data_IF_560626951659
#
_entry.id   IF_560626951659
#
_cell.length_a   1.000
_cell.length_b   1.000
_cell.length_c   1.000
_cell.angle_alpha   90.00
_cell.angle_beta   90.00
_cell.angle_gamma   90.00
#
_symmetry.space_group_name_H-M   'P 1'
#
loop_
_entity.id
_entity.type
_entity.pdbx_description
1 polymer ?
#
# COMPACT_ATOMS: atom_id res chain seq x y z
N UNK A 1 -17.05 -30.01 -2.98
CA UNK A 1 -15.65 -29.39 -3.13
C UNK A 1 -15.81 -28.51 -1.91
N UNK A 2 -15.28 -28.87 -0.92
CA UNK A 2 -14.89 -28.43 0.39
C UNK A 2 -13.95 -27.19 0.19
N UNK A 3 -13.99 -25.62 -0.07
CA UNK A 3 -13.21 -24.88 0.21
C UNK A 3 -12.83 -24.31 0.86
N UNK A 4 -11.50 -25.74 1.05
CA UNK A 4 -10.79 -25.11 2.14
C UNK A 4 -9.48 -24.41 1.64
N UNK A 5 -9.39 -23.58 0.96
CA UNK A 5 -8.06 -22.97 -0.01
C UNK A 5 -8.49 -21.46 -0.33
N UNK A 6 -9.69 -20.62 0.49
CA UNK A 6 -9.93 -19.09 0.19
C UNK A 6 -8.66 -18.68 1.14
N UNK A 7 -8.23 -17.43 0.57
CA UNK A 7 -6.81 -16.51 1.26
C UNK A 7 -7.94 -15.52 1.01
N UNK A 8 -8.05 -14.85 3.37
CA UNK A 8 -8.64 -13.78 3.53
C UNK A 8 -8.05 -12.82 2.47
N UNK A 9 -8.74 -12.05 3.18
CA UNK A 9 -8.27 -10.57 2.63
C UNK A 9 -7.12 -10.13 3.90
N UNK A 10 -7.35 -10.08 5.00
CA UNK A 10 -6.29 -9.76 5.79
C UNK A 10 -5.00 -10.65 6.07
N UNK A 11 -5.03 -11.79 5.41
CA UNK A 11 -4.07 -12.45 5.09
C UNK A 11 -3.00 -11.75 3.66
N UNK A 12 -4.06 -11.51 2.61
CA UNK A 12 -2.97 -11.27 1.83
C UNK A 12 -2.71 -9.76 1.74
N UNK A 13 -3.17 -9.01 2.79
CA UNK A 13 -2.94 -7.21 3.44
C UNK A 13 -1.54 -7.75 3.93
N UNK A 14 -1.36 -8.63 5.16
CA UNK A 14 -0.13 -8.81 5.81
C UNK A 14 0.75 -9.13 4.76
N UNK A 15 0.48 -10.01 3.69
CA UNK A 15 1.41 -10.07 2.65
C UNK A 15 1.78 -9.22 1.84
N UNK A 16 0.98 -8.30 1.63
CA UNK A 16 1.01 -6.80 0.86
C UNK A 16 1.91 -5.61 1.58
N UNK A 17 1.87 -5.71 2.67
CA UNK A 17 2.48 -4.83 3.04
C UNK A 17 3.98 -4.44 3.45
N UNK A 18 4.49 -5.51 3.86
CA UNK A 18 6.13 -5.03 3.60
C UNK A 18 6.12 -4.13 1.62
N UNK A 19 5.28 -4.51 1.00
CA UNK A 19 5.83 -3.85 -0.78
C UNK A 19 4.96 -2.67 -0.46
N UNK A 20 3.47 -2.42 -0.21
CA UNK A 20 2.89 -1.36 -0.06
C UNK A 20 2.96 -0.25 0.80
N UNK A 21 3.76 -0.55 1.97
CA UNK A 21 3.92 0.56 2.62
C UNK A 21 5.70 1.59 1.99
N UNK A 22 6.18 0.99 1.34
CA UNK A 22 7.50 1.40 0.86
C UNK A 22 7.40 2.26 -0.38
N UNK A 23 6.12 1.49 -1.35
CA UNK A 23 5.42 1.77 -2.30
C UNK A 23 4.75 3.21 -1.99
N UNK A 24 4.26 3.42 -0.77
CA UNK A 24 3.52 4.74 -0.14
C UNK A 24 4.81 5.64 0.48
N UNK A 25 5.41 5.10 0.90
CA UNK A 25 6.83 5.78 1.14
C UNK A 25 7.49 6.68 -0.06
N UNK A 26 7.70 6.02 -0.93
CA UNK A 26 8.56 6.67 -2.19
C UNK A 26 7.36 7.70 -2.90
N UNK A 27 5.93 7.45 -2.66
CA UNK A 27 5.05 8.00 -3.72
C UNK A 27 4.61 9.61 -2.55
N UNK A 28 4.54 9.63 -0.94
CA UNK A 28 4.82 10.35 -0.49
C UNK A 28 5.67 11.26 -0.91
N UNK A 29 6.91 10.78 -1.12
CA UNK A 29 8.41 11.59 -1.03
C UNK A 29 8.46 12.36 -2.07
N UNK A 30 8.15 11.98 -3.66
CA UNK A 30 8.23 12.43 -4.83
C UNK A 30 7.00 13.17 -4.79
N UNK A 31 5.44 13.05 -4.34
CA UNK A 31 4.59 14.20 -4.15
C UNK A 31 4.87 14.92 -3.25
N UNK A 32 6.03 14.80 -2.00
CA UNK A 32 6.85 16.55 -1.53
C UNK A 32 7.50 17.02 -2.47
N UNK A 33 8.07 16.19 -3.87
CA UNK A 33 9.19 17.08 -4.62
C UNK A 33 8.32 17.40 -5.48
N UNK A 34 7.10 17.09 -6.12
CA UNK A 34 6.23 17.72 -7.01
C UNK A 34 5.69 18.85 -6.23
N UNK A 35 5.11 19.10 -5.43
CA UNK A 35 4.35 20.17 -4.26
C UNK A 35 5.48 21.16 -4.43
N UNK A 36 6.59 21.16 -4.20
CA UNK A 36 7.41 22.42 -4.57
C UNK A 36 6.80 23.42 -5.96
N UNK A 37 6.42 22.72 -6.70
CA UNK A 37 5.98 23.48 -7.88
C UNK A 37 4.40 24.55 -7.49
N UNK A 38 3.88 23.92 -6.41
CA UNK A 38 2.81 24.88 -6.12
C UNK A 38 3.01 25.77 -4.70
N UNK A 39 4.85 25.97 -4.35
CA UNK A 39 5.00 26.30 -2.94
C UNK A 39 5.13 25.37 -1.69
N UNK A 40 4.87 24.56 -1.98
CA UNK A 40 4.83 23.68 -0.42
C UNK A 40 6.26 23.23 -0.26
N UNK A 41 6.58 23.48 1.09
CA UNK A 41 7.92 22.66 0.90
C UNK A 41 8.03 21.13 1.13
N UNK A 42 9.37 21.12 0.67
CA UNK A 42 10.31 19.58 0.24
C UNK A 42 9.69 18.94 1.27
N UNK A 43 9.01 17.42 1.53
CA UNK A 43 9.04 16.51 2.28
C UNK A 43 10.00 15.87 2.53
N UNK A 44 10.72 16.00 3.80
CA UNK A 44 11.73 14.92 3.97
C UNK A 44 12.00 13.21 3.97
N UNK A 45 12.90 12.54 3.67
CA UNK A 45 12.77 11.73 3.52
C UNK A 45 12.21 10.56 4.48
N UNK A 46 13.05 10.86 5.71
CA UNK A 46 12.12 9.92 6.60
C UNK A 46 11.23 10.44 7.26
N UNK A 47 10.85 11.61 6.96
CA UNK A 47 8.76 12.00 7.51
C UNK A 47 8.26 11.22 6.32
N UNK A 48 8.82 10.45 5.29
CA UNK A 48 8.05 10.13 4.04
C UNK A 48 8.25 8.58 4.75
N UNK A 49 9.07 8.14 5.15
CA UNK A 49 8.81 7.29 5.30
C UNK A 49 8.47 6.82 7.21
N UNK A 50 8.12 7.51 8.23
CA UNK A 50 7.16 7.63 9.17
C UNK A 50 5.55 7.52 9.16
N UNK A 51 5.29 8.41 8.19
CA UNK A 51 3.89 8.74 7.64
C UNK A 51 3.52 7.48 6.55
N UNK A 52 4.71 7.17 5.94
CA UNK A 52 4.11 5.31 5.16
C UNK A 52 3.76 4.76 6.26
N UNK A 53 4.41 4.24 7.49
CA UNK A 53 4.11 2.95 8.51
C UNK A 53 2.25 3.16 8.30
N UNK A 54 1.89 4.16 9.52
CA UNK A 54 0.07 3.87 9.05
C UNK A 54 -0.21 4.02 7.65
N UNK A 55 -0.24 4.69 6.76
CA UNK A 55 -0.93 4.72 5.53
C UNK A 55 -0.57 3.65 4.80
N UNK A 56 0.83 2.80 4.54
CA UNK A 56 1.14 1.21 3.78
C UNK A 56 -0.05 0.38 4.77
N UNK A 57 -0.99 0.39 5.71
CA UNK A 57 -1.98 -0.21 6.63
C UNK A 57 -3.25 -0.13 5.45
N UNK A 58 -3.69 1.21 5.22
CA UNK A 58 -4.93 1.01 4.30
C UNK A 58 -4.82 0.68 3.02
N UNK A 59 -3.40 0.92 2.00
CA UNK A 59 -2.59 0.95 1.38
C UNK A 59 -2.58 -1.06 0.86
N UNK A 60 -1.90 -1.45 1.60
CA UNK A 60 -2.11 -2.98 1.65
C UNK A 60 -3.01 -3.70 2.01
N UNK A 61 -3.91 -3.75 2.56
CA UNK A 61 -5.62 -3.50 2.56
C UNK A 61 -6.30 -3.78 1.03
N UNK A 62 -6.33 -2.39 0.41
CA UNK A 62 -6.92 -2.34 -1.00
C UNK A 62 -6.09 -3.29 -2.02
N UNK A 63 -4.42 -3.13 -1.51
CA UNK A 63 -4.04 -4.46 -2.29
C UNK A 63 -3.74 -5.61 -2.55
N UNK A 64 -4.48 -6.27 -1.03
CA UNK A 64 -5.09 -7.33 -0.84
C UNK A 64 -6.62 -7.67 -1.38
N UNK A 65 -7.02 -6.83 -1.41
CA UNK A 65 -8.49 -7.20 -1.90
C UNK A 65 -8.55 -7.14 -3.00
N UNK A 66 -7.61 -6.06 -3.76
CA UNK A 66 -7.65 -6.38 -5.57
C UNK A 66 -7.18 -7.85 -5.68
N UNK A 67 -5.96 -8.06 -5.16
CA UNK A 67 -5.45 -9.70 -5.66
C UNK A 67 -6.33 -10.82 -5.32
N UNK A 68 -7.43 -10.55 -4.27
CA UNK A 68 -8.59 -11.44 -4.01
C UNK A 68 -9.48 -11.55 -5.07
N UNK A 69 -10.23 -9.98 -5.21
CA UNK A 69 -10.60 -10.11 -6.71
C UNK A 69 -9.78 -10.95 -7.83
N UNK A 70 -9.07 -10.53 -7.65
CA UNK A 70 -7.92 -11.16 -9.08
C UNK A 70 -8.07 -13.25 -9.41
N UNK A 71 -7.91 -13.52 -7.68
CA UNK A 71 -7.88 -14.93 -7.71
C UNK A 71 -9.98 -15.46 -7.87
N UNK A 72 -10.73 -14.36 -7.46
CA UNK A 72 -11.95 -14.66 -7.70
C UNK A 72 -12.95 -15.15 -8.96
N UNK A 73 -11.81 -13.97 -10.26
CA UNK A 73 -11.67 -13.75 -11.26
C UNK A 73 -11.11 -15.41 -12.16
N UNK A 74 -10.05 -15.92 -11.67
CA UNK A 74 -9.42 -17.33 -12.15
C UNK A 74 -9.95 -18.23 -12.20
N UNK A 75 -11.19 -17.99 -10.41
CA UNK A 75 -11.64 -19.74 -10.47
C UNK A 75 -12.74 -19.71 -10.92
#
# INVERSE_FOLDING_TARGET
MTGTGRWPVRKLAVLMYPFAMPAVAINLFMLGLTGQWVGLPALAPVTALVVSVPLGVPAAWLAGRWCRSLMDQAD
#
